data_IF_910094343599
#
_entry.id   IF_910094343599
#
_cell.length_a   1.000
_cell.length_b   1.000
_cell.length_c   1.000
_cell.angle_alpha   90.00
_cell.angle_beta   90.00
_cell.angle_gamma   90.00
#
_symmetry.space_group_name_H-M   'P 1'
#
loop_
_entity.id
_entity.type
_entity.pdbx_description
1 polymer ?
#
# COMPACT_ATOMS: atom_id res chain seq x y z
N UNK A 1 -0.59 -1.00 15.87
CA UNK A 1 -2.00 -0.35 14.61
C UNK A 1 -1.79 -1.97 14.15
N UNK A 2 -2.67 -2.29 13.64
CA UNK A 2 -2.60 -3.33 12.35
C UNK A 2 -1.99 -3.32 11.26
N UNK A 3 -1.62 -4.17 10.56
CA UNK A 3 -0.79 -4.51 9.17
C UNK A 3 -1.71 -5.24 8.76
N UNK A 4 -1.66 -4.34 7.20
CA UNK A 4 -2.13 -4.61 6.25
C UNK A 4 -1.77 -5.26 4.92
N UNK A 5 -1.85 -6.01 4.26
CA UNK A 5 -1.32 -6.39 2.75
C UNK A 5 -2.28 -6.62 1.84
N UNK A 6 -1.89 -5.46 0.59
CA UNK A 6 -2.81 -5.64 -0.19
C UNK A 6 -2.22 -5.80 -1.53
N UNK A 7 -2.98 -5.36 -2.80
CA UNK A 7 -2.25 -5.86 -4.12
C UNK A 7 -3.40 -5.44 -5.33
N UNK A 8 -2.36 -4.63 -6.16
CA UNK A 8 -3.27 -3.46 -7.18
C UNK A 8 -2.54 -3.66 -8.58
N UNK A 9 -2.80 -3.38 -9.21
CA UNK A 9 -1.69 -2.98 -10.70
C UNK A 9 -0.91 -2.14 -10.23
N UNK A 10 0.08 -2.16 -11.22
CA UNK A 10 1.48 -1.09 -10.57
C UNK A 10 1.03 -0.06 -11.39
N UNK A 11 0.49 -0.42 -13.14
CA UNK A 11 0.33 0.75 -13.87
C UNK A 11 1.66 1.50 -14.37
N UNK A 12 1.34 2.54 -14.33
CA UNK A 12 2.44 3.90 -14.69
C UNK A 12 3.08 4.29 -13.41
N UNK A 13 3.25 3.90 -12.69
CA UNK A 13 3.74 4.01 -11.11
C UNK A 13 5.39 4.04 -11.76
N UNK A 14 6.27 5.07 -11.03
CA UNK A 14 7.55 4.20 -11.21
C UNK A 14 8.42 3.86 -10.03
N UNK A 15 9.68 3.50 -10.20
CA UNK A 15 10.25 3.36 -9.05
C UNK A 15 10.37 4.47 -7.90
N UNK A 16 10.92 5.46 -8.69
CA UNK A 16 10.80 6.70 -7.80
C UNK A 16 10.05 7.47 -6.78
N UNK A 17 8.32 6.95 -7.46
CA UNK A 17 7.42 7.11 -6.84
C UNK A 17 7.12 6.24 -5.48
N UNK A 18 7.43 4.91 -5.83
CA UNK A 18 7.49 4.15 -4.75
C UNK A 18 8.26 4.40 -3.75
N UNK A 19 9.55 4.84 -4.04
CA UNK A 19 10.34 4.92 -3.08
C UNK A 19 10.11 6.16 -2.51
N UNK A 20 9.35 7.20 -2.98
CA UNK A 20 8.94 8.32 -2.50
C UNK A 20 7.67 8.27 -1.30
N UNK A 21 6.78 7.31 -1.76
CA UNK A 21 5.71 7.01 -0.92
C UNK A 21 5.90 6.38 -0.07
N UNK A 22 7.11 5.22 0.02
CA UNK A 22 7.81 4.18 0.95
C UNK A 22 8.39 5.35 2.33
N UNK A 23 8.86 6.47 2.11
CA UNK A 23 9.31 7.33 2.96
C UNK A 23 8.36 8.91 3.51
N UNK A 24 7.00 8.27 3.15
CA UNK A 24 6.00 9.19 3.08
C UNK A 24 5.58 9.59 4.39
N UNK A 25 5.29 10.46 5.48
CA UNK A 25 4.99 10.37 6.81
C UNK A 25 2.82 10.25 7.10
N UNK A 26 2.61 9.73 8.05
CA UNK A 26 1.34 9.24 8.18
C UNK A 26 0.72 10.01 7.49
N UNK A 27 -0.19 9.60 6.84
CA UNK A 27 -1.05 10.29 5.78
C UNK A 27 -2.25 10.53 6.34
N UNK A 28 -3.63 11.46 6.15
CA UNK A 28 -4.89 11.47 6.88
C UNK A 28 -5.91 10.74 7.27
N UNK A 29 -5.52 9.52 7.18
CA UNK A 29 -6.21 8.21 7.21
C UNK A 29 -5.55 7.35 8.19
N UNK A 30 -4.02 7.71 8.85
CA UNK A 30 -3.00 7.29 9.61
C UNK A 30 -2.78 5.95 9.05
N UNK A 31 -2.45 6.15 8.19
CA UNK A 31 -1.65 4.97 7.15
C UNK A 31 -0.01 5.57 6.97
N UNK A 32 0.89 4.14 6.82
CA UNK A 32 2.06 4.29 6.58
C UNK A 32 2.39 3.82 6.12
N UNK A 33 3.66 3.27 4.99
CA UNK A 33 3.94 2.26 4.61
C UNK A 33 5.33 1.56 5.19
N UNK A 34 4.92 0.50 5.10
CA UNK A 34 5.99 -0.39 5.96
C UNK A 34 7.15 -1.25 4.49
N UNK A 35 6.54 -1.52 3.83
CA UNK A 35 7.27 -2.00 3.11
C UNK A 35 6.42 -2.31 1.39
N UNK A 36 6.99 -2.30 0.09
CA UNK A 36 6.25 -2.15 -1.00
C UNK A 36 7.25 -3.34 -1.90
N UNK A 37 6.47 -4.15 -2.40
CA UNK A 37 7.21 -5.05 -3.89
C UNK A 37 6.54 -4.83 -4.53
N UNK A 38 6.64 -5.05 -6.02
CA UNK A 38 6.19 -4.95 -7.14
C UNK A 38 6.96 -5.73 -7.92
N UNK A 39 6.72 -5.87 -9.40
CA UNK A 39 6.86 -6.84 -10.29
C UNK A 39 5.99 -5.74 -11.57
N UNK A 40 7.34 -5.50 -12.13
CA UNK A 40 6.56 -4.66 -13.76
C UNK A 40 5.92 -5.74 -14.40
N UNK A 41 6.93 -6.63 -14.85
CA UNK A 41 6.01 -7.68 -16.09
C UNK A 41 4.51 -8.01 -15.59
N UNK A 42 4.67 -8.23 -14.32
CA UNK A 42 3.04 -8.93 -13.97
C UNK A 42 2.76 -7.94 -13.56
N UNK A 43 2.28 -6.73 -13.98
CA UNK A 43 2.13 -5.69 -13.46
C UNK A 43 1.18 -5.84 -11.99
N UNK A 44 2.03 -6.30 -11.45
CA UNK A 44 1.69 -6.05 -9.71
C UNK A 44 2.66 -5.36 -8.59
N UNK A 45 1.12 -4.71 -7.43
CA UNK A 45 2.11 -4.02 -6.83
C UNK A 45 1.29 -4.44 -5.01
N UNK A 46 2.36 -4.63 -4.46
CA UNK A 46 2.05 -4.98 -3.06
C UNK A 46 2.63 -4.31 -2.10
N UNK A 47 1.55 -4.00 -1.35
CA UNK A 47 1.62 -2.97 -0.13
C UNK A 47 1.70 -3.54 0.97
N UNK A 48 2.60 -3.35 2.09
CA UNK A 48 2.53 -3.56 3.65
C UNK A 48 2.82 -2.33 4.32
N UNK A 49 1.38 -2.04 5.13
CA UNK A 49 0.83 -0.99 5.50
C UNK A 49 0.41 -1.25 7.23
N UNK A 50 0.75 -0.14 7.71
CA UNK A 50 0.39 0.18 9.42
C UNK A 50 -0.85 1.18 9.34
N UNK A 51 -1.83 0.48 9.72
CA UNK A 51 -3.11 1.66 9.39
C UNK A 51 -4.75 1.11 10.81
N UNK A 52 -5.46 1.92 10.92
CA UNK A 52 -6.14 1.96 12.36
C UNK A 52 -7.61 0.72 11.64
N UNK A 53 -7.46 1.14 10.42
CA UNK A 53 -8.29 -0.36 9.61
C UNK A 53 -8.35 -0.39 8.52
N UNK A 54 -9.21 -1.47 7.98
CA UNK A 54 -9.14 -2.09 6.52
C UNK A 54 -9.81 -0.69 5.51
N UNK A 55 -10.63 -0.16 6.38
CA UNK A 55 -11.29 0.81 5.26
C UNK A 55 -10.37 2.48 5.33
N UNK A 56 -9.57 2.37 6.21
CA UNK A 56 -8.27 3.32 6.05
C UNK A 56 -7.32 3.33 4.97
N UNK A 57 -7.29 1.96 4.51
CA UNK A 57 -6.14 1.62 3.57
C UNK A 57 -7.25 1.65 2.41
N UNK A 58 -8.62 1.47 2.48
CA UNK A 58 -9.30 1.62 1.01
C UNK A 58 -8.98 3.33 0.85
N UNK A 59 -9.26 4.07 1.51
CA UNK A 59 -9.42 5.35 1.69
C UNK A 59 -7.97 5.80 0.91
N UNK A 60 -7.16 5.47 1.90
CA UNK A 60 -5.86 5.89 1.10
C UNK A 60 -5.70 5.29 -0.60
N UNK A 61 -5.92 4.38 -0.81
CA UNK A 61 -5.78 3.80 -2.36
C UNK A 61 -6.94 4.66 -2.75
N UNK A 62 -8.42 4.96 -2.80
CA UNK A 62 -9.05 5.50 -3.33
C UNK A 62 -8.66 6.99 -3.59
N UNK A 63 -7.81 7.81 -2.49
CA UNK A 63 -6.84 9.29 -2.94
C UNK A 63 -6.55 9.12 -4.32
N UNK A 64 -5.61 8.23 -4.47
CA UNK A 64 -4.83 8.06 -6.01
C UNK A 64 -5.08 7.67 -6.84
N UNK A 65 -6.93 7.10 -6.92
CA UNK A 65 -7.15 6.93 -7.82
C UNK A 65 -6.93 4.79 -8.16
N UNK A 66 -6.42 4.39 -7.00
CA UNK A 66 -5.98 3.02 -7.00
C UNK A 66 -7.38 2.34 -6.24
N UNK A 67 -7.23 0.67 -7.12
CA UNK A 67 -8.70 0.07 -6.64
C UNK A 67 -7.52 -1.54 -6.31
N UNK A 68 -7.72 -1.69 -4.84
CA UNK A 68 -7.42 -3.08 -4.13
C UNK A 68 -8.11 -4.19 -4.74
N UNK A 69 -7.41 -5.09 -5.08
CA UNK A 69 -7.81 -6.75 -5.66
C UNK A 69 -8.55 -6.73 -4.72
N UNK A 70 -7.68 -7.05 -3.08
CA UNK A 70 -8.00 -7.25 -2.13
C UNK A 70 -7.08 -6.73 -0.72
N UNK A 71 -7.80 -6.80 0.42
CA UNK A 71 -6.64 -6.12 1.64
C UNK A 71 -6.84 -7.12 2.48
N UNK A 72 -5.97 -7.57 3.65
CA UNK A 72 -6.11 -8.58 4.55
C UNK A 72 -5.12 -8.01 5.53
N UNK A 73 -5.18 -8.44 6.82
CA UNK A 73 -4.69 -8.25 7.78
C UNK A 73 -3.76 -8.80 8.10
N UNK A 74 -2.83 -8.71 8.34
CA UNK A 74 -1.62 -9.72 8.64
C UNK A 74 -0.74 -10.13 9.99
N UNK A 75 0.37 -10.88 9.93
CA UNK A 75 1.15 -10.41 11.18
C UNK A 75 1.96 -10.97 10.20
N UNK A 76 3.69 -10.17 10.92
CA UNK A 76 4.91 -10.24 10.15
C UNK A 76 5.56 -11.08 11.46
N UNK A 77 6.52 -12.11 10.56
CA UNK A 77 7.75 -12.66 11.51
C UNK A 77 9.46 -11.66 11.76
N UNK A 78 8.92 -10.23 10.98
CA UNK A 78 10.17 -9.54 11.01
C UNK A 78 9.81 -8.41 11.69
#
# INVERSE_FOLDING_TARGET
>A
MPTYLDVHGLGNVTEDQIKQAQNAPKDEFGVTHKNMLYNKEEDRFYCILDAPSKDAVQKHHQKFGLNCEWITEVKTTA
#
